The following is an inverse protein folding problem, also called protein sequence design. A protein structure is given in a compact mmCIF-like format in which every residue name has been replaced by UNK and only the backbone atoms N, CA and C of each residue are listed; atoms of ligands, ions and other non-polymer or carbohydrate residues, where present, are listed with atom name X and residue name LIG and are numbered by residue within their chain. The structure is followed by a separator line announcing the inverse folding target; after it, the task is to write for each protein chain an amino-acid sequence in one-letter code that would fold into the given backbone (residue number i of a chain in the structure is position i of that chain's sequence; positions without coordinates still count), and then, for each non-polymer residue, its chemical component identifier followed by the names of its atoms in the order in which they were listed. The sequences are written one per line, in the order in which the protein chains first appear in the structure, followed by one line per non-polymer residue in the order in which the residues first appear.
data_IF_671003823471
#
_entry.id   IF_671003823471
#
_cell.length_a   1.000
_cell.length_b   1.000
_cell.length_c   1.000
_cell.angle_alpha   90.00
_cell.angle_beta   90.00
_cell.angle_gamma   90.00
#
_symmetry.space_group_name_H-M   'P 1'
#
loop_
_entity.id
_entity.type
_entity.pdbx_description
1 polymer ?
#
# COMPACT_ATOMS: atom_id res chain seq x y z
N UNK A 1 -15.40 4.40 -35.41
CA UNK A 1 -16.62 4.66 -34.50
C UNK A 1 -16.43 4.37 -33.12
N UNK A 2 -17.52 4.93 -32.25
CA UNK A 2 -17.67 5.20 -31.10
C UNK A 2 -17.86 3.58 -30.19
N UNK A 3 -16.91 2.93 -29.53
CA UNK A 3 -17.38 1.89 -28.65
C UNK A 3 -18.74 1.77 -27.62
N UNK A 4 -19.21 3.67 -27.39
CA UNK A 4 -20.15 3.40 -26.82
C UNK A 4 -21.29 4.81 -27.36
N UNK A 5 -22.29 5.21 -26.92
CA UNK A 5 -23.45 6.11 -27.60
C UNK A 5 -23.27 7.15 -26.10
N UNK A 6 -23.33 8.22 -25.78
CA UNK A 6 -22.72 9.29 -25.45
C UNK A 6 -24.07 8.72 -24.64
N UNK A 7 -24.97 8.79 -24.87
CA UNK A 7 -26.43 8.07 -23.30
C UNK A 7 -26.04 7.36 -23.02
N UNK A 8 -25.51 6.00 -23.31
CA UNK A 8 -24.97 4.94 -22.82
C UNK A 8 -23.61 5.41 -21.62
N UNK A 9 -22.79 6.64 -22.21
CA UNK A 9 -21.66 6.32 -20.84
C UNK A 9 -22.19 7.32 -19.84
N UNK A 10 -22.84 8.47 -20.43
CA UNK A 10 -23.86 9.43 -18.97
C UNK A 10 -24.53 8.59 -18.50
N UNK A 11 -25.19 7.77 -18.77
CA UNK A 11 -26.01 6.56 -17.49
C UNK A 11 -25.17 5.61 -16.74
N UNK A 12 -23.95 5.36 -17.40
CA UNK A 12 -22.74 4.36 -16.29
C UNK A 12 -22.27 5.25 -15.61
N UNK A 13 -21.76 6.43 -15.96
CA UNK A 13 -21.66 7.81 -15.23
C UNK A 13 -22.11 8.30 -14.30
N UNK A 14 -23.20 7.75 -14.27
CA UNK A 14 -24.24 8.66 -12.69
C UNK A 14 -24.47 7.35 -12.11
N UNK A 15 -24.43 6.34 -12.39
CA UNK A 15 -24.27 5.03 -11.60
C UNK A 15 -23.47 4.61 -11.06
N UNK A 16 -22.21 4.93 -11.63
CA UNK A 16 -20.87 5.04 -10.84
C UNK A 16 -20.39 5.74 -9.83
N UNK A 17 -20.85 7.19 -10.05
CA UNK A 17 -20.67 8.41 -8.95
C UNK A 17 -21.51 8.45 -8.09
N UNK A 18 -22.46 7.58 -8.02
CA UNK A 18 -23.69 7.32 -6.98
C UNK A 18 -22.54 6.49 -6.01
N UNK A 19 -21.91 5.44 -6.36
CA UNK A 19 -21.26 4.73 -5.80
C UNK A 19 -20.11 4.85 -5.75
N UNK A 20 -19.20 6.03 -5.98
CA UNK A 20 -17.96 6.48 -5.37
C UNK A 20 -18.04 6.93 -4.14
N UNK A 21 -17.26 6.53 -3.12
CA UNK A 21 -16.92 7.01 -2.25
C UNK A 21 -15.68 8.01 -2.25
N UNK A 22 -15.33 8.44 -1.23
CA UNK A 22 -14.57 9.35 -1.11
C UNK A 22 -13.04 9.42 -1.72
N UNK A 23 -13.03 10.34 -3.45
CA UNK A 23 -12.25 10.67 -4.10
C UNK A 23 -11.22 11.86 -2.75
N UNK A 24 -10.85 11.29 -1.94
CA UNK A 24 -9.78 11.94 -1.30
C UNK A 24 -8.26 12.11 -1.77
N UNK A 25 -8.25 13.51 -1.28
CA UNK A 25 -6.48 13.72 -2.10
C UNK A 25 -5.87 12.23 -1.18
N UNK A 26 -4.94 11.85 -2.11
CA UNK A 26 -4.51 10.69 -1.75
C UNK A 26 -2.88 10.80 -1.22
N UNK A 27 -3.06 10.44 0.29
CA UNK A 27 -2.50 10.82 1.02
C UNK A 27 -1.04 9.97 1.54
N UNK A 28 -0.01 9.94 1.33
CA UNK A 28 1.22 8.95 1.49
C UNK A 28 0.91 8.12 2.47
N UNK A 29 1.43 6.95 2.74
CA UNK A 29 1.43 5.79 3.50
C UNK A 29 2.96 5.91 4.18
N UNK A 30 3.11 5.42 5.36
CA UNK A 30 4.37 5.41 5.97
C UNK A 30 4.59 3.16 5.70
N UNK A 31 3.40 2.82 5.07
CA UNK A 31 3.39 1.78 5.08
C UNK A 31 4.59 1.13 3.99
N UNK A 32 5.82 1.47 4.24
CA UNK A 32 6.78 0.82 3.14
C UNK A 32 6.76 -0.73 2.41
N UNK A 33 6.01 -1.89 3.16
CA UNK A 33 5.81 -2.92 2.65
C UNK A 33 4.46 -3.29 2.45
N UNK A 34 3.57 -2.36 1.68
CA UNK A 34 2.40 -2.87 1.54
C UNK A 34 2.39 -3.54 0.34
N UNK A 35 1.80 -4.50 0.33
CA UNK A 35 1.85 -5.58 -0.90
C UNK A 35 2.85 -6.14 -1.32
N UNK A 36 4.08 -6.10 -0.35
CA UNK A 36 4.89 -6.65 -0.59
C UNK A 36 4.90 -7.91 0.72
N UNK A 37 4.75 -7.40 1.53
CA UNK A 37 4.52 -8.71 3.00
C UNK A 37 3.57 -9.38 2.89
N UNK A 38 3.81 -10.90 2.74
CA UNK A 38 2.85 -11.84 2.53
C UNK A 38 3.07 -12.71 3.93
N UNK A 39 1.91 -12.97 4.04
CA UNK A 39 1.79 -14.57 5.80
C UNK A 39 2.24 -15.51 5.19
N UNK A 40 3.26 -16.20 5.65
CA UNK A 40 4.25 -17.18 5.83
C UNK A 40 3.00 -18.27 5.82
N UNK A 41 1.37 -17.73 6.40
CA UNK A 41 0.45 -19.57 6.47
C UNK A 41 -0.60 -19.66 5.53
N UNK A 42 -1.06 -18.47 4.63
CA UNK A 42 -1.95 -18.23 4.12
C UNK A 42 -1.55 -17.41 2.77
N UNK A 43 -0.46 -17.43 2.48
CA UNK A 43 0.37 -16.47 1.63
C UNK A 43 -0.21 -15.02 1.06
N UNK A 44 -1.39 -14.85 1.84
CA UNK A 44 -2.33 -13.51 1.82
C UNK A 44 -1.31 -11.94 2.02
N UNK A 45 -1.53 -11.07 1.23
CA UNK A 45 -0.75 -9.86 1.77
C UNK A 45 -1.49 -9.33 3.26
N UNK A 46 -0.20 -8.77 3.62
CA UNK A 46 -0.35 -8.66 4.99
C UNK A 46 -0.99 -7.21 4.94
N UNK A 47 -0.79 -5.79 5.94
CA UNK A 47 -1.34 -4.24 5.83
C UNK A 47 -0.93 -4.44 7.45
N UNK A 48 -0.67 -2.66 7.34
CA UNK A 48 0.21 -2.21 8.66
C UNK A 48 -1.49 -1.88 9.37
N UNK A 49 -1.39 -2.32 10.33
CA UNK A 49 -2.27 -1.76 11.79
C UNK A 49 -1.53 -0.77 12.58
N UNK A 50 -2.02 0.36 12.60
CA UNK A 50 -1.74 1.72 13.24
C UNK A 50 -2.92 1.78 15.14
N UNK A 51 -2.57 0.83 15.83
CA UNK A 51 -3.63 0.80 16.80
C UNK A 51 -3.30 2.27 17.85
N UNK A 52 -4.38 2.33 18.87
CA UNK A 52 -4.34 3.07 19.99
C UNK A 52 -5.06 2.66 21.36
N UNK A 53 -3.55 2.89 22.44
CA UNK A 53 -4.20 2.46 23.11
C UNK A 53 -4.33 3.71 24.82
N UNK A 54 -5.38 3.67 25.35
CA UNK A 54 -5.91 4.75 26.14
C UNK A 54 -5.98 6.13 25.66
N UNK A 55 -5.89 6.43 23.68
CA UNK A 55 -5.30 7.61 23.53
C UNK A 55 -4.48 7.69 22.75
N UNK A 56 -3.22 7.10 22.77
CA UNK A 56 -2.12 7.10 22.91
C UNK A 56 -1.29 6.14 21.33
N UNK A 57 -0.78 6.81 20.92
CA UNK A 57 -0.07 5.96 19.67
C UNK A 57 -0.02 4.52 19.88
N UNK A 58 0.63 3.45 19.93
CA UNK A 58 1.28 2.39 19.54
C UNK A 58 2.16 1.68 18.54
N UNK A 59 3.08 1.05 18.81
CA UNK A 59 3.86 0.83 17.74
C UNK A 59 2.49 0.11 16.41
N UNK A 60 3.08 0.33 15.24
CA UNK A 60 3.05 -0.17 14.51
C UNK A 60 3.27 -1.85 13.81
N UNK A 61 2.34 -2.41 13.49
CA UNK A 61 2.60 -4.16 13.03
C UNK A 61 1.83 -4.02 11.11
N UNK A 62 2.61 -5.26 10.67
CA UNK A 62 1.93 -5.46 9.91
C UNK A 62 1.17 -7.34 10.08
N UNK A 63 -0.08 -7.16 9.79
CA UNK A 63 -1.29 -8.56 10.33
C UNK A 63 -1.37 -8.87 9.04
N UNK A 64 -1.60 -10.08 9.20
CA UNK A 64 -2.07 -11.35 8.31
C UNK A 64 -3.77 -10.28 7.54
N UNK A 65 -4.44 -10.08 6.72
CA UNK A 65 -5.39 -9.84 5.85
C UNK A 65 -6.25 -10.75 5.50
N UNK A 66 -6.20 -12.35 5.57
CA UNK A 66 -7.32 -12.90 5.38
C UNK A 66 -8.84 -12.70 5.53
N UNK A 67 -8.58 -12.52 7.15
CA UNK A 67 -10.12 -12.42 7.45
C UNK A 67 -11.06 -11.07 6.86
N UNK A 68 -9.93 -10.11 6.79
CA UNK A 68 -11.11 -9.02 5.71
C UNK A 68 -11.25 -9.22 4.15
N UNK A 69 -11.18 -9.76 4.06
CA UNK A 69 -11.64 -10.23 2.66
C UNK A 69 -12.63 -12.04 2.63
N UNK A 70 -13.06 -12.66 3.86
CA UNK A 70 -13.36 -13.55 3.81
C UNK A 70 -12.82 -14.86 3.97
N UNK A 71 -11.43 -14.71 3.94
CA UNK A 71 -10.47 -15.86 4.18
C UNK A 71 -9.99 -16.56 5.70
N UNK A 72 -10.48 -17.74 5.86
CA UNK A 72 -9.82 -17.79 6.85
C UNK A 72 -8.06 -18.41 7.18
N UNK A 73 -7.26 -17.92 7.73
CA UNK A 73 -5.85 -18.48 8.00
C UNK A 73 -6.31 -19.23 8.86
N UNK A 74 -4.99 -20.39 8.94
CA UNK A 74 -4.86 -21.19 10.09
C UNK A 74 -3.55 -20.72 10.98
N UNK A 75 -2.92 -20.34 10.66
CA UNK A 75 -2.01 -19.62 11.33
C UNK A 75 -1.98 -17.89 10.99
N UNK A 76 -2.35 -17.43 11.49
CA UNK A 76 -2.49 -15.32 10.80
C UNK A 76 -1.06 -14.97 11.28
N UNK A 77 -0.27 -14.55 11.08
CA UNK A 77 1.09 -13.67 11.36
C UNK A 77 0.93 -12.36 11.85
N UNK A 78 1.46 -11.96 12.37
CA UNK A 78 1.94 -10.72 12.76
C UNK A 78 3.17 -10.05 13.61
N UNK A 79 3.38 -9.15 12.55
CA UNK A 79 4.96 -8.62 13.03
C UNK A 79 5.27 -7.05 13.22
N UNK A 80 5.61 -6.18 14.10
CA UNK A 80 5.99 -5.21 14.19
C UNK A 80 6.54 -4.62 13.11
N UNK A 81 5.70 -3.14 12.73
CA UNK A 81 6.62 -2.96 11.67
C UNK A 81 7.84 -2.49 11.52
N UNK A 82 8.38 -1.38 12.86
CA UNK A 82 9.99 -1.29 12.50
C UNK A 82 10.78 -2.59 12.05
N UNK A 83 10.45 -3.55 12.94
CA UNK A 83 11.38 -4.47 12.70
C UNK A 83 11.89 -5.37 11.12
N UNK A 84 10.23 -5.54 10.46
CA UNK A 84 10.26 -5.87 9.26
C UNK A 84 11.11 -4.88 8.21
N UNK A 85 10.56 -3.48 8.55
CA UNK A 85 11.07 -2.76 7.88
C UNK A 85 12.16 -1.93 8.13
N UNK A 86 12.95 -2.12 9.06
CA UNK A 86 14.43 -2.07 9.46
C UNK A 86 15.11 -3.13 8.60
N UNK A 87 14.81 -4.44 8.98
CA UNK A 87 15.12 -5.84 8.23
C UNK A 87 14.77 -5.59 6.58
N UNK A 88 13.74 -5.12 5.58
CA UNK A 88 14.18 -5.45 5.04
C UNK A 88 14.72 -4.27 3.78
N UNK A 89 14.79 -3.06 4.43
CA UNK A 89 16.03 -1.84 4.41
C UNK A 89 17.44 -2.37 4.12
N UNK A 90 18.01 -3.39 5.36
CA UNK A 90 18.84 -3.48 5.73
C UNK A 90 18.87 -4.82 4.42
N UNK A 91 18.52 -5.65 4.14
CA UNK A 91 18.51 -6.74 2.95
C UNK A 91 18.20 -5.74 1.79
N UNK A 92 17.34 -5.15 1.18
CA UNK A 92 17.42 -4.27 0.27
C UNK A 92 18.71 -3.65 -0.22
N UNK A 93 19.31 -3.02 0.52
CA UNK A 93 20.67 -1.78 0.45
C UNK A 93 22.12 -3.08 0.48
N UNK A 94 21.80 -4.45 1.26
CA UNK A 94 22.73 -5.11 0.84
C UNK A 94 22.95 -5.87 -0.66
N UNK A 95 21.85 -5.83 -1.33
CA UNK A 95 21.58 -6.26 -2.29
C UNK A 95 21.82 -4.96 -3.83
N UNK A 96 21.17 -4.01 -3.34
CA UNK A 96 21.14 -2.58 -4.20
C UNK A 96 22.16 -1.91 -4.05
N UNK A 97 22.03 -1.42 -2.93
CA UNK A 97 22.78 -0.56 -2.43
C UNK A 97 24.16 0.05 -3.53
N UNK A 98 25.14 -0.83 -3.39
CA UNK A 98 26.03 -0.72 -4.86
C UNK A 98 25.76 -0.34 -6.10
N UNK A 99 24.20 -0.51 -6.63
CA UNK A 99 23.87 0.02 -7.84
C UNK A 99 24.03 1.48 -8.35
N UNK A 100 24.78 2.02 -8.78
CA UNK A 100 25.25 2.90 -9.53
C UNK A 100 23.70 3.76 -9.57
N UNK A 101 23.51 4.25 -9.26
CA UNK A 101 22.38 5.22 -9.83
C UNK A 101 22.54 6.69 -10.52
N UNK A 102 21.92 7.20 -11.54
CA UNK A 102 22.36 8.34 -12.47
C UNK A 102 20.93 9.17 -12.16
N UNK A 103 20.91 10.38 -11.49
CA UNK A 103 19.85 11.16 -11.52
C UNK A 103 20.65 12.58 -12.59
N UNK A 104 19.51 12.20 -13.06
CA UNK A 104 19.67 13.92 -13.64
C UNK A 104 19.03 15.26 -13.08
N UNK A 105 19.40 16.00 -12.43
CA UNK A 105 18.89 17.08 -11.82
C UNK A 105 18.74 18.38 -12.66
N UNK A 106 17.85 19.06 -13.41
CA UNK A 106 17.70 20.07 -14.55
C UNK A 106 17.57 21.15 -13.40
N UNK A 107 18.60 22.26 -13.42
CA UNK A 107 18.70 23.19 -12.68
C UNK A 107 18.05 24.55 -13.58
N UNK A 108 16.90 24.96 -13.24
CA UNK A 108 16.37 26.05 -14.26
C UNK A 108 17.36 27.11 -14.26
N UNK A 109 17.81 27.82 -15.19
CA UNK A 109 18.68 29.02 -15.40
C UNK A 109 20.03 29.03 -15.33
N UNK A 110 20.37 28.43 -16.70
CA UNK A 110 21.92 28.53 -16.99
C UNK A 110 22.19 28.46 -19.03
N UNK A 111 21.05 30.03 -19.52
CA UNK A 111 21.64 30.11 -20.23
C UNK A 111 21.19 32.02 -20.64
#
# INVERSE_FOLDING_TARGET
TPIMTRTEFDRIGALLASRSIENGERKDTDALLLRVIHCNSCEGRMYMSKPTKNGASVNPFYKCNSHARGDQCALPASIRASWVDEYVEAEFLRVLGPVQTTHVVEIPGYD
#
